data_IF_199736207266
#
_entry.id   IF_199736207266
#
_cell.length_a   1.000
_cell.length_b   1.000
_cell.length_c   1.000
_cell.angle_alpha   90.00
_cell.angle_beta   90.00
_cell.angle_gamma   90.00
#
_symmetry.space_group_name_H-M   'P 1'
#
loop_
_entity.id
_entity.type
_entity.pdbx_description
1 polymer ?
#
# COMPACT_ATOMS: atom_id res chain seq x y z
N UNK A 1 21.23 -6.71 -7.49
CA UNK A 1 21.27 -6.22 -9.09
C UNK A 1 19.89 -6.56 -9.64
N UNK A 2 18.97 -5.92 -9.94
CA UNK A 2 17.99 -6.23 -11.06
C UNK A 2 18.49 -7.16 -12.16
N UNK A 3 17.15 -8.22 -11.97
CA UNK A 3 17.59 -8.80 -13.58
C UNK A 3 16.64 -8.38 -14.24
N UNK A 4 17.13 -7.72 -15.74
CA UNK A 4 17.17 -7.23 -17.09
C UNK A 4 15.90 -8.07 -17.89
N UNK A 5 16.35 -8.90 -17.29
CA UNK A 5 15.78 -10.82 -17.83
C UNK A 5 14.39 -10.96 -17.63
N UNK A 6 14.16 -10.79 -16.63
CA UNK A 6 12.62 -11.12 -15.73
C UNK A 6 11.58 -10.49 -17.05
N UNK A 7 11.09 -11.07 -17.05
CA UNK A 7 9.59 -10.43 -17.79
C UNK A 7 8.23 -10.73 -16.83
N UNK A 8 7.93 -9.15 -17.51
CA UNK A 8 7.16 -8.72 -16.45
C UNK A 8 5.43 -8.23 -17.19
N UNK A 9 4.75 -8.46 -16.96
CA UNK A 9 3.06 -8.17 -16.79
C UNK A 9 2.67 -6.89 -15.59
N UNK A 10 2.08 -5.72 -16.60
CA UNK A 10 1.94 -4.60 -15.45
C UNK A 10 -0.41 -4.51 -16.16
N UNK A 11 -0.60 -5.27 -15.45
CA UNK A 11 -2.18 -5.27 -15.69
C UNK A 11 -2.99 -4.05 -15.14
N UNK A 12 -3.87 -3.32 -16.03
CA UNK A 12 -4.63 -2.49 -15.31
C UNK A 12 -3.15 -0.97 -15.52
N UNK A 13 -2.56 -1.43 -16.33
CA UNK A 13 -1.55 0.12 -16.52
C UNK A 13 -2.13 1.37 -17.17
N UNK A 14 -2.94 1.38 -17.47
CA UNK A 14 -3.72 2.88 -17.90
C UNK A 14 -4.47 3.60 -16.67
N UNK A 15 -4.73 2.80 -15.78
CA UNK A 15 -5.18 3.38 -13.97
C UNK A 15 -4.10 3.80 -13.46
N UNK A 16 -4.28 4.76 -12.64
CA UNK A 16 -3.40 5.61 -11.57
C UNK A 16 -2.46 4.76 -11.20
N UNK A 17 -2.46 3.71 -10.57
CA UNK A 17 -1.48 3.05 -10.08
C UNK A 17 -0.52 2.26 -10.53
N UNK A 18 -0.93 1.37 -11.84
CA UNK A 18 -0.70 0.93 -12.91
C UNK A 18 0.43 1.66 -13.55
N UNK A 19 0.14 2.82 -13.89
CA UNK A 19 0.47 3.56 -14.71
C UNK A 19 2.21 4.16 -13.80
N UNK A 20 1.95 4.87 -12.51
CA UNK A 20 3.01 4.57 -11.71
C UNK A 20 3.73 3.47 -11.32
N UNK A 21 3.30 1.82 -11.29
CA UNK A 21 4.38 0.85 -11.35
C UNK A 21 4.95 1.08 -12.50
N UNK A 22 4.45 1.18 -13.64
CA UNK A 22 5.29 0.47 -14.86
C UNK A 22 6.51 2.15 -14.86
N UNK A 23 5.98 3.30 -14.26
CA UNK A 23 7.10 4.46 -14.34
C UNK A 23 8.08 3.75 -13.48
N UNK A 24 7.99 3.31 -12.00
CA UNK A 24 8.96 2.75 -11.26
C UNK A 24 9.71 1.47 -11.30
N UNK A 25 9.13 0.36 -12.42
CA UNK A 25 9.79 -0.43 -12.84
C UNK A 25 10.76 0.15 -14.39
N UNK A 26 10.34 0.74 -14.90
CA UNK A 26 11.44 1.92 -15.99
C UNK A 26 12.47 2.24 -15.36
N UNK A 27 12.34 3.27 -13.91
CA UNK A 27 13.51 4.26 -13.41
C UNK A 27 14.32 2.94 -12.75
N UNK A 28 13.83 1.74 -12.01
CA UNK A 28 14.67 0.74 -11.80
C UNK A 28 15.29 -0.22 -12.66
N UNK A 29 15.59 0.48 -13.93
CA UNK A 29 16.00 -0.42 -14.86
C UNK A 29 15.08 -1.93 -15.72
N UNK A 30 14.09 -2.04 -15.39
CA UNK A 30 13.42 -3.31 -16.40
C UNK A 30 13.49 -2.94 -17.20
N UNK A 31 12.93 -3.53 -18.65
CA UNK A 31 12.85 -3.10 -19.88
C UNK A 31 12.11 -4.24 -20.12
N UNK A 32 11.79 -5.62 -19.88
CA UNK A 32 11.47 -6.52 -20.57
C UNK A 32 9.95 -6.38 -20.03
N UNK A 33 9.24 -5.47 -20.41
CA UNK A 33 7.94 -5.58 -19.89
C UNK A 33 6.41 -5.33 -20.83
N UNK A 34 5.79 -5.93 -20.27
CA UNK A 34 4.14 -6.22 -21.23
C UNK A 34 3.51 -5.82 -20.57
N UNK A 35 2.39 -4.52 -21.20
CA UNK A 35 1.17 -3.44 -20.58
C UNK A 35 0.01 -4.32 -20.83
N UNK A 36 -0.56 -4.39 -20.19
CA UNK A 36 -2.29 -4.55 -19.87
C UNK A 36 -3.12 -3.82 -19.55
N UNK A 37 -4.60 -3.75 -20.40
CA UNK A 37 -5.45 -2.94 -19.83
C UNK A 37 -7.18 -3.59 -20.12
N UNK A 38 -7.99 -3.25 -19.87
CA UNK A 38 -8.80 -3.55 -20.21
C UNK A 38 -9.43 -3.04 -22.09
N UNK A 39 -10.78 -4.23 -22.60
CA UNK A 39 -10.72 -3.84 -23.96
C UNK A 39 -10.88 -2.72 -24.49
N UNK A 40 -11.42 -1.78 -23.19
CA UNK A 40 -11.13 -0.39 -23.88
C UNK A 40 -10.47 0.76 -24.14
N UNK A 41 -8.81 0.13 -23.87
CA UNK A 41 -7.59 0.78 -23.51
C UNK A 41 -6.36 -0.10 -24.59
N UNK A 42 -7.14 -1.50 -24.76
CA UNK A 42 -6.11 -2.64 -25.48
C UNK A 42 -5.86 -1.34 -27.24
N UNK A 43 -4.41 -1.65 -27.69
CA UNK A 43 -4.50 -1.37 -29.10
C UNK A 43 -3.89 0.36 -28.82
N UNK A 44 -4.06 1.03 -27.31
CA UNK A 44 -3.40 2.14 -27.24
C UNK A 44 -1.99 2.31 -26.79
N UNK A 45 -1.60 2.92 -26.83
CA UNK A 45 -0.18 2.64 -26.09
C UNK A 45 -0.18 4.02 -24.51
N UNK A 46 1.22 3.73 -24.37
CA UNK A 46 1.92 4.05 -22.39
C UNK A 46 2.99 4.40 -22.97
N UNK A 47 3.66 5.47 -22.82
CA UNK A 47 5.09 5.72 -23.65
C UNK A 47 5.67 4.74 -24.45
N UNK A 48 6.16 3.95 -24.74
CA UNK A 48 7.04 3.00 -25.84
C UNK A 48 6.09 1.93 -25.92
N UNK A 49 5.31 1.76 -24.71
CA UNK A 49 4.52 0.33 -24.35
C UNK A 49 3.33 0.30 -25.39
N UNK A 50 2.81 -0.96 -26.37
CA UNK A 50 1.68 -1.26 -26.73
C UNK A 50 0.53 -1.55 -26.01
N UNK A 51 -0.46 -1.69 -25.43
CA UNK A 51 -1.35 -1.50 -24.30
C UNK A 51 -1.67 -3.22 -25.20
N UNK A 52 -1.75 -4.44 -24.01
CA UNK A 52 -2.55 -5.86 -24.64
C UNK A 52 -3.62 -5.63 -24.05
N UNK A 53 -4.86 -6.37 -24.48
CA UNK A 53 -6.00 -6.94 -23.50
C UNK A 53 -5.69 -8.18 -22.27
N UNK A 54 -6.67 -7.39 -21.57
CA UNK A 54 -5.95 -8.47 -20.20
C UNK A 54 -7.08 -9.47 -20.29
N UNK A 55 -6.78 -10.86 -20.80
CA UNK A 55 -7.91 -11.68 -21.00
C UNK A 55 -7.21 -13.04 -20.09
N UNK A 56 -8.08 -13.79 -19.94
CA UNK A 56 -7.13 -15.05 -19.16
C UNK A 56 -6.54 -16.17 -20.50
N UNK A 57 -6.53 -15.67 -21.78
CA UNK A 57 -5.75 -16.51 -22.51
C UNK A 57 -3.84 -15.52 -22.79
N UNK A 58 -4.44 -14.22 -22.79
CA UNK A 58 -3.08 -13.70 -22.62
C UNK A 58 -2.21 -13.93 -21.72
N UNK A 59 -2.37 -13.92 -19.83
CA UNK A 59 -2.06 -14.13 -19.10
C UNK A 59 -1.80 -15.55 -18.78
N UNK A 60 -2.32 -16.69 -19.62
CA UNK A 60 -2.49 -17.62 -19.10
C UNK A 60 -1.27 -18.48 -19.98
N UNK A 61 -0.48 -17.92 -20.90
CA UNK A 61 0.22 -17.82 -21.69
C UNK A 61 1.85 -18.85 -21.59
N UNK A 62 1.76 -18.45 -20.02
CA UNK A 62 3.35 -18.93 -19.58
C UNK A 62 4.63 -17.84 -19.44
N UNK A 63 4.32 -16.92 -20.38
CA UNK A 63 5.44 -16.30 -20.88
C UNK A 63 5.83 -14.62 -19.76
N UNK A 64 5.24 -14.83 -18.67
CA UNK A 64 5.74 -13.91 -17.89
C UNK A 64 6.59 -14.53 -16.84
N UNK A 65 7.32 -14.06 -16.11
CA UNK A 65 7.71 -14.52 -14.43
C UNK A 65 6.85 -13.42 -13.57
N UNK A 66 6.51 -12.80 -13.69
CA UNK A 66 6.10 -12.03 -12.64
C UNK A 66 4.71 -10.58 -13.34
N UNK A 67 3.89 -10.73 -12.61
CA UNK A 67 2.32 -10.01 -13.11
C UNK A 67 2.20 -9.09 -11.76
N UNK A 68 2.34 -7.57 -12.03
CA UNK A 68 1.44 -6.46 -11.05
C UNK A 68 -0.16 -6.62 -11.27
N UNK A 69 -0.71 -6.59 -10.40
CA UNK A 69 -2.35 -6.46 -10.77
C UNK A 69 -2.79 -5.21 -10.39
N UNK A 70 -3.24 -4.43 -10.95
CA UNK A 70 -3.20 -2.58 -10.40
C UNK A 70 -5.01 -2.30 -10.86
N UNK A 71 -6.11 -3.79 -10.79
CA UNK A 71 -7.20 -3.67 -11.07
C UNK A 71 -8.14 -3.78 -10.46
N UNK A 72 -9.89 -3.65 -10.65
CA UNK A 72 -10.46 -4.00 -9.39
C UNK A 72 -11.29 -5.33 -8.66
N UNK A 73 -11.46 -6.31 -7.79
CA UNK A 73 -11.89 -7.29 -6.77
C UNK A 73 -11.93 -8.18 -8.04
N UNK A 74 -13.11 -7.91 -8.23
CA UNK A 74 -13.65 -8.95 -9.22
C UNK A 74 -12.61 -9.60 -10.83
N UNK A 75 -12.07 -8.63 -11.18
CA UNK A 75 -11.43 -8.75 -12.43
C UNK A 75 -9.55 -9.34 -11.46
N UNK A 76 -9.10 -8.95 -10.33
CA UNK A 76 -8.37 -9.91 -10.16
C UNK A 76 -8.48 -11.64 -9.80
N UNK A 77 -9.64 -11.39 -9.16
CA UNK A 77 -10.31 -12.97 -8.56
C UNK A 77 -10.65 -13.88 -10.00
N UNK A 78 -10.88 -13.19 -11.17
CA UNK A 78 -11.06 -13.63 -12.65
C UNK A 78 -9.35 -14.05 -13.62
N UNK A 79 -8.48 -12.96 -13.31
CA UNK A 79 -6.86 -13.17 -13.82
C UNK A 79 -5.88 -13.30 -13.16
N UNK A 80 -6.03 -13.68 -12.01
CA UNK A 80 -4.61 -13.90 -11.05
C UNK A 80 -4.52 -15.13 -10.93
N UNK A 81 -5.58 -16.10 -10.86
CA UNK A 81 -5.39 -17.93 -10.46
C UNK A 81 -4.87 -18.21 -12.02
N UNK A 82 -5.41 -17.54 -13.40
CA UNK A 82 -5.53 -17.70 -14.82
C UNK A 82 -3.28 -18.09 -14.30
N UNK A 83 -3.08 -16.70 -14.46
CA UNK A 83 -1.82 -15.87 -14.42
C UNK A 83 -0.84 -16.81 -13.45
N UNK A 84 -0.91 -17.51 -12.28
CA UNK A 84 -0.24 -18.34 -11.06
C UNK A 84 -0.42 -19.60 -12.12
N UNK A 85 -1.76 -20.51 -12.40
CA UNK A 85 -1.52 -21.23 -12.91
C UNK A 85 -0.75 -21.82 -14.52
N UNK A 86 -0.16 -20.72 -14.78
CA UNK A 86 0.83 -20.47 -16.05
C UNK A 86 2.24 -20.27 -15.34
N UNK A 87 2.27 -20.67 -14.18
CA UNK A 87 3.64 -20.53 -13.15
C UNK A 87 4.08 -18.67 -12.96
N UNK A 88 3.25 -17.79 -13.25
CA UNK A 88 3.40 -16.23 -12.94
C UNK A 88 3.77 -15.91 -11.48
N UNK A 89 4.45 -15.63 -11.29
CA UNK A 89 4.54 -14.93 -9.79
C UNK A 89 3.43 -13.52 -10.01
N UNK A 90 2.41 -13.46 -9.09
CA UNK A 90 1.41 -12.47 -8.93
C UNK A 90 1.06 -11.23 -7.80
N UNK A 91 1.72 -10.14 -8.08
CA UNK A 91 1.56 -9.27 -6.86
C UNK A 91 0.04 -8.54 -7.13
N UNK A 92 -1.39 -9.13 -6.28
CA UNK A 92 -2.23 -8.25 -6.49
C UNK A 92 -2.34 -7.04 -5.26
N UNK A 93 -2.67 -5.76 -5.96
CA UNK A 93 -3.40 -4.96 -5.48
C UNK A 93 -4.71 -4.48 -5.15
N UNK A 94 -5.56 -5.16 -5.47
CA UNK A 94 -7.10 -5.32 -4.82
C UNK A 94 -7.26 -5.83 -4.05
N UNK A 95 -8.28 -5.81 -3.22
CA UNK A 95 -9.13 -6.93 -1.56
C UNK A 95 -9.21 -7.86 -2.01
N UNK A 96 -9.02 -8.93 -3.54
CA UNK A 96 -9.52 -9.78 -3.91
C UNK A 96 -8.58 -10.82 -2.86
N UNK A 97 -7.58 -10.69 -2.59
CA UNK A 97 -6.41 -11.51 -1.94
C UNK A 97 -6.40 -11.70 -0.72
N UNK A 98 -6.17 -10.06 0.17
CA UNK A 98 -5.51 -9.68 1.29
C UNK A 98 -5.77 -10.45 2.38
N UNK A 99 -7.23 -10.57 2.48
CA UNK A 99 -7.75 -11.60 4.02
C UNK A 99 -7.63 -13.08 3.27
N UNK A 100 -7.11 -13.39 2.28
CA UNK A 100 -7.87 -15.03 2.09
C UNK A 100 -6.28 -15.84 2.98
N UNK A 101 -6.32 -16.95 3.64
CA UNK A 101 -6.21 -17.88 4.24
C UNK A 101 -5.00 -18.37 3.28
N UNK A 102 -3.50 -18.65 3.48
CA UNK A 102 -2.48 -18.46 3.11
C UNK A 102 -1.77 -17.95 1.43
N UNK A 103 -2.40 -16.56 1.59
CA UNK A 103 -2.00 -15.75 0.98
C UNK A 103 -1.14 -14.62 1.72
N UNK A 104 0.30 -14.34 1.45
CA UNK A 104 0.86 -13.49 2.77
C UNK A 104 0.51 -11.64 2.46
N UNK A 105 0.19 -10.89 3.11
CA UNK A 105 0.14 -9.34 2.84
C UNK A 105 1.56 -8.86 3.52
N UNK A 106 1.42 -8.05 2.57
CA UNK A 106 2.86 -8.08 2.45
C UNK A 106 3.17 -5.85 2.61
N UNK A 107 3.74 -5.60 3.83
CA UNK A 107 4.76 -4.44 3.75
C UNK A 107 6.52 -5.02 3.84
N UNK A 108 7.09 -4.45 3.39
CA UNK A 108 8.87 -5.23 3.15
C UNK A 108 9.18 -4.72 4.21
N UNK A 109 9.08 -3.65 4.63
CA UNK A 109 9.47 -3.07 6.07
C UNK A 109 8.91 -3.40 7.11
N UNK A 110 8.14 -4.17 7.28
CA UNK A 110 7.31 -5.01 8.90
C UNK A 110 7.55 -6.25 8.50
N UNK A 111 6.84 -6.73 7.24
CA UNK A 111 6.91 -8.09 7.40
C UNK A 111 7.24 -8.99 6.12
N UNK A 112 8.53 -8.36 5.49
CA UNK A 112 8.79 -8.97 4.33
C UNK A 112 8.77 -9.97 4.30
N UNK A 113 9.52 -11.16 4.82
CA UNK A 113 9.77 -12.28 5.58
C UNK A 113 8.95 -13.26 4.92
N UNK A 114 7.23 -13.21 5.34
CA UNK A 114 6.20 -13.44 4.59
C UNK A 114 6.22 -13.32 3.56
N UNK A 115 6.41 -12.46 2.68
CA UNK A 115 6.25 -13.15 0.47
C UNK A 115 7.16 -14.05 0.78
N UNK A 116 8.26 -14.80 1.32
CA UNK A 116 8.61 -16.10 0.88
C UNK A 116 7.62 -17.29 1.13
N UNK A 117 6.72 -17.37 1.85
CA UNK A 117 5.52 -18.02 2.11
C UNK A 117 4.39 -18.11 0.64
N UNK A 118 4.38 -17.55 -0.11
CA UNK A 118 3.49 -17.10 -1.13
C UNK A 118 3.26 -18.73 -2.10
N UNK A 119 2.48 -18.83 -2.53
CA UNK A 119 1.92 -19.81 -3.85
C UNK A 119 1.89 -19.65 -5.07
N UNK A 120 2.28 -18.24 -5.28
CA UNK A 120 2.07 -17.45 -6.36
C UNK A 120 1.49 -16.50 -6.49
N UNK A 121 0.91 -16.10 -4.96
CA UNK A 121 0.23 -14.78 -4.72
C UNK A 121 0.84 -14.03 -3.40
N UNK A 122 0.92 -12.93 -3.89
CA UNK A 122 1.38 -12.09 -2.41
C UNK A 122 0.30 -10.71 -2.77
N UNK A 123 -0.38 -10.28 -2.05
CA UNK A 123 -1.12 -9.35 -1.55
C UNK A 123 -0.62 -8.26 -1.20
N UNK A 124 -0.54 -7.08 -1.87
CA UNK A 124 -0.59 -5.75 -1.68
C UNK A 124 -1.45 -5.18 -0.74
N UNK A 125 -1.05 -4.48 0.14
CA UNK A 125 -1.91 -4.12 1.54
C UNK A 125 -3.30 -3.08 1.11
N UNK A 126 -3.68 -1.99 1.41
CA UNK A 126 -4.38 -1.32 1.50
C UNK A 126 -3.54 -0.17 1.81
N UNK A 127 -3.86 1.50 0.66
CA UNK A 127 -2.89 2.28 1.10
C UNK A 127 -2.95 3.20 2.35
N UNK A 128 -3.55 2.69 3.06
CA UNK A 128 -3.36 3.24 4.58
C UNK A 128 -3.26 2.54 5.34
N UNK A 129 -3.38 0.72 5.08
CA UNK A 129 -2.51 0.07 5.68
C UNK A 129 -1.13 0.02 6.14
N UNK A 130 -0.76 0.40 5.18
CA UNK A 130 1.07 0.06 4.20
C UNK A 130 1.48 1.09 5.22
N UNK A 131 1.29 2.54 5.17
CA UNK A 131 1.77 3.53 6.06
C UNK A 131 1.67 3.71 7.83
N UNK A 132 0.30 2.90 8.06
CA UNK A 132 0.21 3.25 9.32
C UNK A 132 0.82 1.76 10.16
N UNK A 133 1.01 0.71 9.58
CA UNK A 133 1.66 -0.65 10.01
C UNK A 133 3.42 -0.04 9.96
N UNK A 134 4.25 0.78 9.09
CA UNK A 134 5.45 1.35 9.15
C UNK A 134 5.50 2.37 10.25
N UNK A 135 4.81 2.65 10.60
CA UNK A 135 4.23 3.66 12.09
C UNK A 135 4.28 2.88 13.19
N UNK A 136 3.46 1.72 13.13
CA UNK A 136 2.69 0.84 14.38
C UNK A 136 3.93 -0.06 14.84
N UNK A 137 4.58 -0.59 13.95
CA UNK A 137 5.87 -2.19 13.77
C UNK A 137 6.36 -1.50 15.07
N UNK A 138 7.68 -0.76 14.95
CA UNK A 138 8.29 -0.01 15.41
C UNK A 138 8.13 0.22 16.72
N UNK A 139 7.02 1.15 17.06
CA UNK A 139 5.96 1.15 18.36
C UNK A 139 6.29 0.24 19.03
N UNK A 140 5.28 -0.93 18.19
CA UNK A 140 5.39 -2.26 18.69
C UNK A 140 6.36 -3.09 19.51
N UNK A 141 7.26 -3.27 18.33
CA UNK A 141 8.56 -3.81 18.86
C UNK A 141 9.16 -3.53 20.35
N UNK A 142 9.07 -2.01 20.30
CA UNK A 142 9.78 -1.41 21.20
C UNK A 142 8.73 -1.73 22.40
N UNK A 143 7.55 -1.56 22.71
CA UNK A 143 6.76 -1.12 24.14
C UNK A 143 5.29 -2.15 24.07
N UNK A 144 5.08 -2.93 22.82
CA UNK A 144 3.82 -3.46 22.64
C UNK A 144 2.61 -2.14 22.29
N UNK A 145 2.24 -2.76 21.50
CA UNK A 145 1.01 -1.84 21.08
C UNK A 145 -0.80 -2.36 22.30
N UNK A 146 -1.59 -1.99 22.59
CA UNK A 146 -2.11 -2.06 23.47
C UNK A 146 -3.80 -1.82 22.83
N UNK A 147 -3.49 -0.80 21.74
CA UNK A 147 -4.80 0.08 20.96
C UNK A 147 -4.38 0.96 20.35
N UNK A 148 -4.73 0.72 19.05
CA UNK A 148 -4.87 2.09 18.09
C UNK A 148 -6.21 2.95 17.69
N UNK A 149 -5.68 3.94 17.53
CA UNK A 149 -7.60 4.56 17.30
C UNK A 149 -6.96 5.65 15.91
N UNK A 150 -7.59 5.93 14.75
CA UNK A 150 -6.94 6.02 13.55
C UNK A 150 -7.90 6.88 12.72
N UNK A 151 -7.87 8.45 12.41
CA UNK A 151 -8.53 8.94 11.19
C UNK A 151 -7.84 9.21 10.21
N UNK A 152 -8.14 8.61 8.61
CA UNK A 152 -7.69 9.05 7.54
C UNK A 152 -8.22 9.73 6.77
N UNK A 153 -7.18 10.54 6.01
CA UNK A 153 -7.32 11.69 5.16
C UNK A 153 -7.24 11.54 3.51
N UNK A 154 -8.01 10.36 3.33
CA UNK A 154 -7.42 10.37 2.27
C UNK A 154 -7.73 10.87 0.77
N UNK A 155 -6.77 11.00 -0.52
CA UNK A 155 -6.88 11.85 -1.29
C UNK A 155 -7.72 11.57 -2.63
N UNK A 156 -8.39 11.71 -3.33
CA UNK A 156 -9.27 11.10 -4.36
C UNK A 156 -8.55 10.30 -5.13
N UNK A 157 -7.50 10.28 -5.70
CA UNK A 157 -7.00 8.98 -6.27
C UNK A 157 -6.68 7.53 -5.77
N UNK A 158 -7.05 7.10 -4.93
CA UNK A 158 -7.46 6.14 -3.99
C UNK A 158 -8.70 5.63 -4.96
N UNK A 159 -9.25 6.48 -5.21
CA UNK A 159 -10.58 5.47 -5.75
C UNK A 159 -10.31 5.74 -7.58
N UNK A 160 -9.18 5.84 -7.90
CA UNK A 160 -9.04 5.63 -9.71
C UNK A 160 -8.98 7.21 -10.49
N UNK A 161 -9.16 7.23 -11.82
CA UNK A 161 -8.89 8.28 -12.70
C UNK A 161 -10.34 9.04 -12.71
N UNK A 162 -11.13 7.81 -12.67
CA UNK A 162 -12.11 8.75 -12.44
C UNK A 162 -13.34 10.04 -11.32
N UNK A 163 -12.33 9.83 -10.24
CA UNK A 163 -12.37 9.96 -8.84
C UNK A 163 -11.60 11.69 -9.22
N UNK A 164 -10.29 11.22 -9.87
CA UNK A 164 -9.47 12.71 -9.98
C UNK A 164 -9.84 13.37 -11.25
N UNK A 165 -10.65 12.91 -12.59
CA UNK A 165 -11.54 13.80 -13.31
C UNK A 165 -12.38 14.77 -12.77
N UNK A 166 -13.33 14.11 -11.76
CA UNK A 166 -14.92 14.20 -11.26
C UNK A 166 -14.07 15.64 -10.59
N UNK A 167 -13.08 15.48 -9.69
CA UNK A 167 -12.45 16.46 -8.47
C UNK A 167 -12.12 17.76 -9.71
N UNK A 168 -10.87 17.61 -10.52
CA UNK A 168 -11.06 18.50 -11.45
C UNK A 168 -11.95 19.38 -12.29
N UNK A 169 -12.58 18.63 -12.21
CA UNK A 169 -14.28 19.04 -12.88
C UNK A 169 -15.45 19.62 -11.74
N UNK A 170 -15.09 19.78 -10.62
CA UNK A 170 -15.37 20.70 -9.55
C UNK A 170 -15.20 21.95 -9.06
N UNK A 171 -16.11 22.75 -8.82
CA UNK A 171 -15.61 24.36 -8.24
C UNK A 171 -14.96 24.12 -7.18
N UNK A 172 -13.99 24.74 -6.23
CA UNK A 172 -13.52 24.44 -5.33
C UNK A 172 -14.72 25.13 -4.26
N UNK A 173 -16.16 25.43 -4.69
CA UNK A 173 -16.93 25.75 -2.74
C UNK A 173 -17.65 24.50 -3.41
N UNK A 174 -17.76 23.57 -4.51
CA UNK A 174 -18.45 21.63 -4.61
C UNK A 174 -17.62 21.01 -3.61
N UNK A 175 -16.18 21.50 -3.25
CA UNK A 175 -15.59 20.45 -2.61
C UNK A 175 -15.70 19.86 -1.21
N UNK A 176 -16.42 18.97 -0.79
CA UNK A 176 -16.89 18.57 0.28
C UNK A 176 -15.94 17.33 0.67
N UNK A 177 -15.86 17.00 2.30
CA UNK A 177 -15.73 15.79 2.60
C UNK A 177 -16.16 14.67 2.28
N UNK A 178 -15.91 12.89 2.17
CA UNK A 178 -17.40 12.18 1.46
C UNK A 178 -16.72 10.71 2.23
N UNK A 179 -17.81 10.17 2.50
CA UNK A 179 -17.17 8.74 2.54
C UNK A 179 -18.34 7.56 1.68
N UNK A 180 -17.08 7.66 0.31
CA UNK A 180 -18.13 6.82 -0.34
C UNK A 180 -17.75 5.35 -0.96
N UNK A 181 -17.25 4.64 0.08
CA UNK A 181 -17.26 3.29 0.50
C UNK A 181 -18.64 2.44 0.72
N UNK A 182 -18.93 1.48 -0.18
CA UNK A 182 -19.56 0.38 0.92
C UNK A 182 -20.22 0.73 2.51
N UNK A 183 -20.88 0.67 2.99
CA UNK A 183 -21.13 0.86 4.50
C UNK A 183 -22.46 -0.45 4.53
N UNK A 184 -22.06 -1.22 6.06
CA UNK A 184 -22.94 -1.94 6.22
C UNK A 184 -23.93 -1.90 7.40
N UNK A 185 -23.83 -0.73 7.76
CA UNK A 185 -25.12 -0.16 8.61
C UNK A 185 -24.34 -0.22 9.58
N UNK A 186 -22.87 -0.16 10.41
CA UNK A 186 -22.13 -0.14 11.13
C UNK A 186 -20.42 1.04 10.46
N UNK A 187 -20.01 0.42 10.12
CA UNK A 187 -18.70 0.69 9.40
C UNK A 187 -18.52 0.89 7.65
N UNK A 188 -18.05 1.29 7.37
CA UNK A 188 -17.28 1.93 6.18
C UNK A 188 -16.64 0.42 5.80
N UNK A 189 -16.86 -0.42 4.56
CA UNK A 189 -15.97 -1.41 3.74
C UNK A 189 -14.47 -1.22 4.03
N UNK A 190 -13.57 0.05 3.76
CA UNK A 190 -12.61 0.60 4.11
C UNK A 190 -11.88 0.52 5.68
N UNK A 191 -12.94 1.11 6.31
CA UNK A 191 -12.74 0.85 7.96
C UNK A 191 -12.54 -0.27 8.84
N UNK A 192 -13.00 -1.15 8.09
CA UNK A 192 -12.78 -3.05 8.51
C UNK A 192 -11.76 -3.29 7.41
N UNK A 193 -11.31 -2.74 6.16
CA UNK A 193 -9.92 -3.38 5.62
C UNK A 193 -8.88 -2.24 6.68
N UNK A 194 -8.89 -1.68 6.31
CA UNK A 194 -7.63 -0.92 7.71
C UNK A 194 -7.45 -1.54 8.66
N UNK A 195 -8.78 -1.72 10.11
CA UNK A 195 -8.22 -2.48 10.35
C UNK A 195 -7.80 -4.26 10.94
N UNK A 196 -8.50 -4.52 9.52
CA UNK A 196 -8.34 -6.23 9.20
C UNK A 196 -6.62 -6.64 8.78
N UNK A 197 -6.65 -5.74 7.52
CA UNK A 197 -5.54 -5.89 7.55
C UNK A 197 -3.99 -5.14 7.69
N UNK A 198 -4.67 -4.62 9.13
CA UNK A 198 -3.15 -3.95 9.71
C UNK A 198 -3.16 -5.12 10.65
N UNK A 199 -3.86 -6.03 11.63
CA UNK A 199 -3.59 -6.50 12.32
C UNK A 199 -3.22 -7.83 11.64
N UNK A 200 -3.55 -8.42 10.48
CA UNK A 200 -2.43 -9.31 9.68
C UNK A 200 -1.22 -8.91 9.07
N UNK A 201 -0.73 -7.91 8.59
CA UNK A 201 0.52 -7.13 8.92
C UNK A 201 1.24 -7.29 9.93
N UNK A 202 0.70 -6.52 10.96
CA UNK A 202 1.28 -6.61 12.79
C UNK A 202 1.26 -8.19 13.28
N UNK A 203 0.52 -9.70 12.76
CA UNK A 203 0.35 -10.68 13.23
C UNK A 203 -0.22 -10.51 15.09
N UNK A 204 -1.18 -9.30 14.71
CA UNK A 204 -1.57 -9.27 15.93
C UNK A 204 -3.49 -9.25 15.78
N UNK A 205 -3.80 -10.28 16.03
CA UNK A 205 -4.90 -10.42 15.49
C UNK A 205 -6.36 -10.20 16.39
N UNK A 206 -5.91 -9.63 17.66
CA UNK A 206 -6.93 -9.32 18.52
C UNK A 206 -6.64 -7.54 19.39
N UNK A 207 -5.69 -7.61 18.42
CA UNK A 207 -5.09 -6.08 18.70
C UNK A 207 -6.55 -4.75 18.24
N UNK A 208 -7.01 -4.02 19.43
CA UNK A 208 -8.15 -3.31 19.31
C UNK A 208 -7.72 -2.17 18.22
N UNK A 209 -8.79 -1.71 17.18
CA UNK A 209 -8.11 -0.86 16.30
C UNK A 209 -9.85 -0.09 16.03
N UNK A 210 -9.62 1.03 16.18
CA UNK A 210 -11.18 1.89 15.52
C UNK A 210 -10.29 3.05 14.61
N UNK A 211 -11.48 2.64 13.44
CA UNK A 211 -10.46 3.44 12.31
C UNK A 211 -11.97 4.20 11.57
N UNK A 212 -11.50 5.84 11.25
CA UNK A 212 -12.94 6.29 10.68
C UNK A 212 -12.03 7.10 9.59
N UNK A 213 -12.85 6.71 8.02
CA UNK A 213 -11.72 6.96 6.62
C UNK A 213 -13.02 8.21 6.20
N UNK A 214 -12.06 9.31 5.85
CA UNK A 214 -12.83 9.91 5.04
C UNK A 214 -11.68 10.43 3.78
N UNK A 215 -12.70 10.59 2.51
CA UNK A 215 -12.00 11.01 1.16
C UNK A 215 -12.37 12.62 1.55
N UNK A 216 -10.95 13.35 0.85
CA UNK A 216 -10.72 15.24 1.10
C UNK A 216 -10.73 15.18 -0.08
N UNK A 217 -10.67 16.33 -0.91
CA UNK A 217 -10.43 17.18 -2.05
C UNK A 217 -9.15 17.35 -2.36
N UNK A 218 -8.39 16.46 -2.41
CA UNK A 218 -7.10 16.35 -2.58
C UNK A 218 -6.81 15.18 -3.84
N UNK A 219 -5.69 15.85 -4.83
CA UNK A 219 -5.47 14.93 -5.53
C UNK A 219 -4.94 13.60 -5.47
N UNK A 220 -3.81 14.00 -4.78
CA UNK A 220 -2.80 12.66 -4.65
C UNK A 220 -2.27 13.14 -2.62
N UNK A 221 -2.08 12.09 -2.17
CA UNK A 221 -0.99 12.42 -0.96
C UNK A 221 -2.23 11.95 0.05
N UNK A 222 -2.06 10.95 1.10
CA UNK A 222 -2.87 9.93 1.81
C UNK A 222 -2.45 10.76 3.33
N UNK A 223 -3.15 11.11 4.54
CA UNK A 223 -3.18 11.49 5.68
C UNK A 223 -3.76 10.77 6.81
N UNK A 224 -2.70 10.68 7.87
CA UNK A 224 -3.33 10.08 8.52
C UNK A 224 -3.17 10.40 10.18
N UNK A 225 -4.04 10.76 10.91
CA UNK A 225 -4.11 10.96 12.57
C UNK A 225 -4.13 9.11 13.40
N UNK A 226 -3.11 9.36 14.29
CA UNK A 226 -3.26 8.15 14.68
C UNK A 226 -2.80 8.65 16.28
N UNK A 227 -3.68 7.78 17.01
CA UNK A 227 -3.37 7.75 18.72
C UNK A 227 -3.42 6.28 19.11
N UNK A 228 -1.98 5.86 19.78
CA UNK A 228 -1.70 4.89 20.33
C UNK A 228 -1.52 4.77 21.63
N UNK A 229 -2.39 3.63 22.39
CA UNK A 229 -1.97 2.69 23.81
C UNK A 229 -0.98 1.80 23.79
N UNK A 230 0.12 2.41 24.50
CA UNK A 230 1.54 1.19 24.54
C UNK A 230 0.88 0.86 25.61
N UNK A 231 1.68 -0.96 25.87
CA UNK A 231 1.57 -1.71 26.98
C UNK A 231 2.65 -0.83 28.19
N UNK A 232 3.88 -0.59 27.84
CA UNK A 232 5.03 0.01 28.26
C UNK A 232 4.85 1.55 28.15
N UNK A 233 5.26 2.46 28.97
CA UNK A 233 5.36 3.96 28.66
C UNK A 233 6.83 4.32 27.84
N UNK A 234 6.30 4.90 26.96
CA UNK A 234 6.96 5.11 25.90
C UNK A 234 6.81 7.24 26.04
N UNK A 235 8.13 7.50 26.05
CA UNK A 235 8.37 9.29 26.10
C UNK A 235 8.02 9.41 24.38
N UNK A 236 7.21 10.75 24.07
CA UNK A 236 7.51 11.23 22.86
C UNK A 236 8.81 11.17 22.58
N UNK A 237 10.23 11.52 22.85
CA UNK A 237 11.29 12.08 22.59
C UNK A 237 11.66 10.77 22.18
N UNK A 238 11.44 9.52 22.91
CA UNK A 238 11.99 7.90 22.70
C UNK A 238 11.13 7.26 21.62
N UNK A 239 10.03 7.59 21.41
CA UNK A 239 9.46 7.41 19.92
C UNK A 239 9.40 8.01 18.94
N UNK A 240 10.06 9.11 18.93
CA UNK A 240 10.36 10.04 17.70
C UNK A 240 11.87 9.19 17.14
N UNK A 241 12.71 8.93 18.01
CA UNK A 241 14.26 8.59 17.58
C UNK A 241 13.71 7.00 17.56
N UNK A 242 12.68 6.22 17.87
CA UNK A 242 12.42 5.16 16.73
C UNK A 242 11.99 5.18 15.73
N UNK A 243 10.85 5.98 15.51
CA UNK A 243 10.17 6.40 14.21
C UNK A 243 11.14 6.91 13.55
N UNK A 244 12.15 7.48 13.29
CA UNK A 244 13.55 8.18 12.77
C UNK A 244 14.37 7.64 12.26
N UNK A 245 14.58 6.16 13.22
CA UNK A 245 15.65 5.11 12.72
C UNK A 245 15.18 4.25 11.97
N UNK A 246 13.34 3.61 12.09
CA UNK A 246 12.75 3.05 11.29
C UNK A 246 12.99 3.03 9.91
N UNK A 247 13.02 2.08 8.96
CA UNK A 247 13.09 1.71 7.74
C UNK A 247 12.04 2.28 7.08
N UNK A 248 12.05 3.37 5.66
CA UNK A 248 10.84 3.76 4.97
C UNK A 248 10.55 4.90 5.59
N UNK A 249 10.83 5.40 6.66
CA UNK A 249 10.15 6.67 7.28
C UNK A 249 11.38 7.50 7.50
N UNK A 250 10.27 8.72 7.26
CA UNK A 250 11.40 10.03 7.56
C UNK A 250 10.94 10.96 8.67
N UNK A 251 11.25 11.21 9.22
CA UNK A 251 10.80 12.35 10.48
C UNK A 251 10.94 13.77 10.18
N UNK A 252 9.67 14.19 10.10
CA UNK A 252 9.61 15.79 10.13
C UNK A 252 8.44 16.25 11.42
N UNK A 253 8.78 17.41 11.96
CA UNK A 253 8.32 17.87 13.20
C UNK A 253 6.52 18.14 12.51
N UNK A 254 6.41 18.89 11.49
CA UNK A 254 5.21 18.69 10.92
C UNK A 254 4.89 18.45 9.78
N UNK A 255 4.19 16.89 9.35
CA UNK A 255 4.59 16.55 8.17
C UNK A 255 3.28 16.95 7.55
N UNK A 256 2.77 17.39 5.98
CA UNK A 256 2.67 18.33 5.41
C UNK A 256 2.53 17.03 4.01
N UNK A 257 1.12 16.95 3.41
CA UNK A 257 0.69 15.89 2.25
C UNK A 257 1.66 16.00 0.93
N UNK A 258 1.88 17.82 0.98
CA UNK A 258 2.45 18.17 -0.37
C UNK A 258 4.15 17.37 -0.67
N UNK A 259 4.30 17.42 0.60
CA UNK A 259 6.03 17.14 0.61
C UNK A 259 6.09 15.46 0.67
N UNK A 260 5.10 15.21 0.76
CA UNK A 260 5.16 13.07 0.48
C UNK A 260 5.30 12.55 -1.31
N UNK A 261 4.85 14.24 -1.89
CA UNK A 261 4.23 13.71 -3.57
C UNK A 261 5.54 13.30 -4.15
N UNK A 262 5.66 12.15 -5.12
CA UNK A 262 6.46 11.66 -5.58
C UNK A 262 7.87 10.96 -4.47
N UNK A 263 7.68 11.01 -3.10
CA UNK A 263 8.58 10.89 -2.38
C UNK A 263 8.34 8.91 -1.99
N UNK A 264 9.60 8.23 -1.85
CA UNK A 264 9.39 6.75 -1.55
C UNK A 264 9.40 6.26 0.11
N UNK A 265 9.32 7.44 0.92
CA UNK A 265 9.36 7.08 2.36
C UNK A 265 7.82 8.02 2.96
N UNK A 266 7.50 6.95 4.02
CA UNK A 266 6.68 7.69 5.15
C UNK A 266 6.82 8.46 5.62
N UNK A 267 6.24 9.89 5.84
CA UNK A 267 7.12 10.80 6.60
C UNK A 267 5.77 11.00 7.55
N UNK A 268 6.43 10.86 8.49
CA UNK A 268 5.66 10.85 10.00
C UNK A 268 6.49 12.07 11.23
N UNK A 269 5.41 12.22 12.04
CA UNK A 269 5.84 13.16 12.88
C UNK A 269 4.69 13.72 13.76
N UNK A 270 4.54 14.85 14.80
CA UNK A 270 3.81 15.80 15.20
C UNK A 270 3.50 14.45 16.68
N UNK A 271 5.07 13.93 17.21
CA UNK A 271 4.72 12.76 17.86
C UNK A 271 4.59 13.52 19.41
N UNK A 272 3.59 13.39 20.20
CA UNK A 272 3.74 14.14 21.18
C UNK A 272 2.68 13.27 22.43
N UNK A 273 2.33 13.15 23.35
CA UNK A 273 1.63 12.48 24.42
C UNK A 273 -0.06 12.64 24.26
N UNK A 274 -0.39 11.66 24.31
CA UNK A 274 -1.73 11.86 24.44
C UNK A 274 -2.44 11.62 26.28
N UNK A 275 -2.89 13.18 26.57
CA UNK A 275 -3.14 13.22 27.88
C UNK A 275 -4.30 12.17 28.37
N UNK A 276 -5.32 11.69 27.57
CA UNK A 276 -6.77 11.46 27.69
C UNK A 276 -6.11 9.25 28.01
N UNK A 277 -5.41 9.30 28.10
CA UNK A 277 -5.11 7.69 28.26
C UNK A 277 -3.86 7.53 28.57
N UNK A 278 -3.84 6.30 29.92
CA UNK A 278 -2.50 5.85 30.47
C UNK A 278 -1.55 5.47 29.17
N UNK A 279 -0.04 5.72 28.74
CA UNK A 279 0.66 5.33 27.94
C UNK A 279 0.16 5.69 26.57
N UNK A 280 -0.57 6.87 26.55
CA UNK A 280 -0.53 7.39 25.16
C UNK A 280 0.34 8.44 24.61
N UNK A 281 -0.02 8.01 22.85
CA UNK A 281 0.72 9.08 21.96
C UNK A 281 0.15 9.19 21.12
N UNK A 282 -0.02 10.35 20.76
CA UNK A 282 -0.40 10.98 18.76
C UNK A 282 0.52 11.08 18.57
N UNK A 283 0.19 11.12 17.14
CA UNK A 283 1.25 11.11 15.82
C UNK A 283 0.59 11.54 14.68
N UNK A 284 1.16 11.39 13.57
CA UNK A 284 0.58 12.17 12.17
C UNK A 284 1.72 11.50 11.11
N UNK A 285 0.88 11.34 10.49
CA UNK A 285 1.54 10.89 8.65
C UNK A 285 1.19 11.06 7.78
N UNK A 286 1.66 11.30 6.77
CA UNK A 286 1.42 11.51 5.12
C UNK A 286 2.43 10.50 4.39
N UNK A 287 1.90 10.07 3.17
CA UNK A 287 2.43 9.35 2.56
C UNK A 287 1.88 10.16 0.76
N UNK A 288 2.60 9.28 -0.36
CA UNK A 288 2.23 9.55 -1.37
C UNK A 288 1.46 8.19 -1.39
N UNK A 289 -0.38 8.07 -1.61
CA UNK A 289 -1.00 6.81 -2.05
C UNK A 289 -0.82 6.52 -2.88
N UNK A 290 -0.01 6.32 -4.17
CA UNK A 290 0.05 5.75 -5.23
C UNK A 290 1.76 5.62 -5.68
N UNK A 291 2.33 6.11 -5.07
CA UNK A 291 4.08 5.18 -4.80
C UNK A 291 3.93 4.26 -3.79
N UNK A 292 4.38 5.01 -2.20
CA UNK A 292 4.71 3.81 -1.05
C UNK A 292 3.01 3.20 -0.82
N UNK A 293 2.65 3.78 -0.95
CA UNK A 293 0.90 3.29 -0.63
C UNK A 293 0.34 2.19 -1.35
N UNK A 294 1.20 2.18 -2.50
CA UNK A 294 0.21 1.09 -3.57
C UNK A 294 1.80 0.15 -4.58
N UNK A 295 2.26 1.23 -5.53
CA UNK A 295 3.06 0.55 -6.76
C UNK A 295 4.51 0.49 -5.94
N UNK A 296 5.26 1.56 -5.34
CA UNK A 296 6.39 1.08 -4.76
C UNK A 296 6.13 0.01 -3.54
N UNK A 297 5.27 -0.70 -2.99
CA UNK A 297 5.62 -1.50 -2.27
C UNK A 297 5.14 -2.82 -2.82
N UNK A 298 4.36 -2.90 -4.23
CA UNK A 298 4.52 -4.05 -5.01
C UNK A 298 5.96 -4.48 -5.86
N UNK A 299 6.46 -3.42 -5.87
CA UNK A 299 7.79 -3.38 -6.74
C UNK A 299 8.84 -4.23 -5.81
N UNK A 300 8.86 -3.08 -4.71
CA UNK A 300 9.65 -3.44 -3.57
C UNK A 300 9.39 -5.40 -2.71
N UNK A 301 8.36 -5.61 -2.88
CA UNK A 301 7.99 -7.24 -2.84
C UNK A 301 8.67 -7.79 -4.18
N UNK A 302 8.45 -7.60 -5.40
CA UNK A 302 9.56 -8.13 -6.14
C UNK A 302 10.57 -8.55 -6.26
N UNK A 303 11.52 -7.34 -5.62
CA UNK A 303 12.80 -6.72 -5.19
C UNK A 303 13.15 -7.52 -4.43
N UNK A 304 11.91 -8.06 -3.31
CA UNK A 304 12.31 -9.00 -2.08
C UNK A 304 12.79 -10.21 -2.78
N UNK A 305 11.91 -11.07 -3.11
CA UNK A 305 11.31 -12.34 -3.57
C UNK A 305 12.52 -12.43 -4.63
N UNK A 306 12.93 -11.78 -5.77
CA UNK A 306 14.07 -11.35 -6.41
C UNK A 306 16.08 -11.49 -5.68
N UNK A 307 16.07 -11.55 -4.42
CA UNK A 307 16.89 -11.34 -3.67
C UNK A 307 17.77 -9.86 -3.66
N UNK A 308 16.88 -9.28 -4.36
CA UNK A 308 17.70 -7.83 -4.32
C UNK A 308 18.30 -7.09 -2.60
N UNK A 309 19.44 -7.07 -2.34
CA UNK A 309 19.16 -6.36 -1.44
C UNK A 309 18.73 -4.97 -1.08
N UNK A 310 17.49 -5.38 -0.34
CA UNK A 310 16.77 -4.13 -0.39
C UNK A 310 17.40 -3.58 0.81
N UNK A 311 17.98 -1.84 0.99
CA UNK A 311 18.67 -1.30 1.82
C UNK A 311 17.91 -1.40 3.11
N UNK A 312 18.81 -2.49 4.08
CA UNK A 312 18.81 -2.62 5.71
C UNK A 312 17.27 -2.81 6.30
N UNK A 313 16.52 -3.17 5.76
CA UNK A 313 15.03 -3.88 6.07
C UNK A 313 14.53 -4.46 6.96
N UNK A 314 15.74 -5.17 7.56
CA UNK A 314 15.40 -6.37 8.49
C UNK A 314 16.53 -6.00 9.74
N UNK A 315 15.52 -5.32 10.78
CA UNK A 315 16.13 -5.07 11.92
C UNK A 315 15.71 -6.14 12.46
N UNK A 316 17.06 -6.76 13.09
CA UNK A 316 16.94 -8.02 13.92
C UNK A 316 16.16 -8.54 14.57
N UNK A 317 15.17 -9.30 14.09
CA UNK A 317 14.52 -10.16 15.29
C UNK A 317 15.25 -11.32 15.27
N UNK A 318 16.22 -11.53 16.42
CA UNK A 318 17.20 -12.76 16.81
C UNK A 318 16.38 -12.97 18.03
N UNK A 319 15.58 -14.28 17.89
CA UNK A 319 15.27 -15.33 18.85
C UNK A 319 15.28 -14.92 20.55
#
# INVERSE_FOLDING_TARGET
>A
MVDPGLRIGVVGVSGAVGSVTLQLLLLRGYSNIRAFASWRSAGGRIGDFEIEEATPVALGAGDLDVCFFSVGTATSRELVPTAVGAGTLCVDKSSAFRLEPGVPLVVPEVNGERALENTGIVANPNCCAIPLTMALAPLHDAVGLRRVRVATYQSVSGAGTEAIDRLRAERPEEHELRMDWPFDGVEFDEEVKLREETRKILELPDLPISATCVRVPVMVGHAEAIWVETEEQLSPAAARKILSEAPGLQYEQVPRPSKALGVDEVIVGRVREDPTVENGLSLFLVCDNLRKGAALNAVQIVELLMGASLPHYFGHRVS
#
